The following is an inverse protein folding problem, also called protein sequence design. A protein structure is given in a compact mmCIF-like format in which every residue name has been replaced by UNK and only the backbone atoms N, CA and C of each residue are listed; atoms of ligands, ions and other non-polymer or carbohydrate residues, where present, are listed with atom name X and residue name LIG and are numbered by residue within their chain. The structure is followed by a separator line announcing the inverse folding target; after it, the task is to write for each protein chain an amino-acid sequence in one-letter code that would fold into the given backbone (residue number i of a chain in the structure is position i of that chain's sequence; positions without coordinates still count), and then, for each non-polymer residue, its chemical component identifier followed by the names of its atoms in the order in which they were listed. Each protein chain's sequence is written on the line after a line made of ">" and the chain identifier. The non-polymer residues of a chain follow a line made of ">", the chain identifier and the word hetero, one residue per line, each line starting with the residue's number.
data_IF_521738868009
#
_entry.id   IF_521738868009
#
_cell.length_a   1.000
_cell.length_b   1.000
_cell.length_c   1.000
_cell.angle_alpha   90.00
_cell.angle_beta   90.00
_cell.angle_gamma   90.00
#
_symmetry.space_group_name_H-M   'P 1'
#
loop_
_entity.id
_entity.type
_entity.pdbx_description
1 polymer ?
#
# COMPACT_ATOMS: atom_id res chain seq x y z
N UNK A 1 -37.84 -18.49 -17.07
CA UNK A 1 -36.56 -18.21 -17.43
C UNK A 1 -36.02 -16.83 -17.11
N UNK A 2 -36.98 -15.21 -17.14
CA UNK A 2 -36.13 -14.43 -16.48
C UNK A 2 -36.36 -14.14 -15.03
N UNK A 3 -36.91 -14.71 -14.67
CA UNK A 3 -37.20 -15.26 -12.86
C UNK A 3 -36.15 -16.30 -12.22
N UNK A 4 -36.24 -16.85 -12.66
CA UNK A 4 -35.19 -17.92 -12.24
C UNK A 4 -33.74 -17.18 -12.44
N UNK A 5 -33.36 -16.59 -13.68
CA UNK A 5 -32.34 -15.91 -13.06
C UNK A 5 -31.92 -15.02 -12.38
N UNK A 6 -32.89 -14.28 -12.24
CA UNK A 6 -33.12 -13.13 -10.95
C UNK A 6 -32.88 -13.88 -9.63
N UNK A 7 -33.50 -15.28 -9.44
CA UNK A 7 -33.24 -15.90 -7.89
C UNK A 7 -32.19 -16.09 -7.50
N UNK A 8 -31.59 -16.62 -8.91
CA UNK A 8 -30.19 -17.30 -9.00
C UNK A 8 -28.64 -16.22 -8.51
N UNK A 9 -29.21 -15.22 -9.10
CA UNK A 9 -28.08 -14.17 -8.88
C UNK A 9 -28.27 -13.59 -7.51
N UNK A 10 -29.83 -13.71 -6.95
CA UNK A 10 -29.84 -13.13 -5.80
C UNK A 10 -29.11 -13.98 -4.63
N UNK A 11 -29.66 -15.30 -4.83
CA UNK A 11 -28.87 -16.67 -4.22
C UNK A 11 -27.26 -16.39 -4.26
N UNK A 12 -26.74 -16.37 -5.75
CA UNK A 12 -25.35 -15.91 -5.70
C UNK A 12 -24.38 -15.23 -4.78
N UNK A 13 -25.28 -13.85 -4.82
CA UNK A 13 -24.80 -12.71 -4.07
C UNK A 13 -24.99 -13.11 -2.94
N UNK A 14 -25.95 -13.75 -2.22
CA UNK A 14 -25.65 -14.04 -0.76
C UNK A 14 -25.51 -14.97 -0.07
N UNK A 15 -24.93 -15.72 -1.27
CA UNK A 15 -24.12 -17.40 -0.93
C UNK A 15 -22.51 -16.83 -1.04
N UNK A 16 -21.93 -15.77 -1.84
CA UNK A 16 -20.49 -15.43 -2.10
C UNK A 16 -20.30 -13.97 -2.10
N UNK A 17 -21.31 -13.42 -1.62
CA UNK A 17 -21.17 -11.64 -1.21
C UNK A 17 -20.67 -11.80 0.81
N UNK A 18 -19.47 -13.04 0.83
CA UNK A 18 -18.63 -13.35 1.68
C UNK A 18 -18.06 -11.69 2.06
N UNK A 19 -18.33 -11.08 3.14
CA UNK A 19 -17.82 -9.85 3.91
C UNK A 19 -16.15 -9.86 3.61
N UNK A 20 -15.91 -8.97 2.13
CA UNK A 20 -14.78 -8.11 2.51
C UNK A 20 -13.82 -8.00 3.93
N UNK A 21 -13.55 -9.13 4.36
CA UNK A 21 -12.59 -8.54 5.82
C UNK A 21 -12.07 -7.38 6.02
N UNK A 22 -12.39 -6.54 6.22
CA UNK A 22 -12.33 -4.94 5.97
C UNK A 22 -10.84 -5.02 7.28
N UNK A 23 -9.60 -5.50 6.22
CA UNK A 23 -8.11 -5.32 6.79
C UNK A 23 -8.28 -3.98 7.80
N UNK A 24 -8.02 -4.64 8.97
CA UNK A 24 -8.00 -3.29 10.33
C UNK A 24 -7.08 -2.65 10.15
N UNK A 25 -6.19 -3.28 9.43
CA UNK A 25 -5.41 -1.58 8.98
C UNK A 25 -5.09 -0.80 7.37
N UNK A 26 -6.10 -1.37 6.98
CA UNK A 26 -6.30 -0.57 5.70
C UNK A 26 -6.60 1.17 5.79
N UNK A 27 -5.82 1.69 5.74
CA UNK A 27 -5.85 3.12 5.88
C UNK A 27 -5.51 3.57 7.67
N UNK A 28 -4.62 2.60 8.09
CA UNK A 28 -3.90 3.19 9.53
C UNK A 28 -3.01 3.41 8.99
N UNK A 29 -2.12 4.40 8.66
CA UNK A 29 -0.86 4.75 8.51
C UNK A 29 0.76 3.97 9.45
N UNK A 30 0.95 2.92 9.21
CA UNK A 30 2.04 2.22 9.48
C UNK A 30 2.96 3.33 11.12
N UNK A 31 2.84 2.49 12.14
CA UNK A 31 3.68 2.80 13.35
C UNK A 31 4.41 1.96 14.04
N UNK A 32 5.60 2.09 13.69
CA UNK A 32 6.72 1.75 14.27
C UNK A 32 6.12 1.29 15.71
N UNK A 33 6.77 -0.07 16.66
CA UNK A 33 6.50 -0.26 17.89
C UNK A 33 6.93 0.88 19.02
N UNK A 34 6.89 1.11 20.00
CA UNK A 34 7.25 2.31 20.89
C UNK A 34 9.13 2.09 21.00
N UNK A 35 9.13 1.03 21.15
CA UNK A 35 11.01 0.57 21.35
C UNK A 35 11.74 0.94 19.91
N UNK A 36 11.37 0.66 18.62
CA UNK A 36 12.07 0.86 17.49
C UNK A 36 11.75 2.32 16.83
N UNK A 37 10.30 3.22 17.35
CA UNK A 37 10.23 5.11 16.83
C UNK A 37 11.46 5.44 18.06
N UNK A 38 11.86 5.11 19.31
CA UNK A 38 12.35 5.99 19.84
C UNK A 38 14.23 6.04 19.18
N UNK A 39 14.57 4.96 18.48
CA UNK A 39 15.56 4.66 17.49
C UNK A 39 16.08 5.53 16.50
N UNK A 40 17.10 6.60 17.14
CA UNK A 40 17.37 7.85 15.94
C UNK A 40 18.55 7.00 14.44
N UNK A 41 18.16 7.84 13.67
CA UNK A 41 18.89 7.59 12.75
C UNK A 41 20.71 8.00 12.85
N UNK A 42 21.14 6.89 12.50
CA UNK A 42 22.90 7.26 12.70
C UNK A 42 23.54 7.96 11.93
N UNK A 43 22.72 8.33 11.04
CA UNK A 43 23.20 9.37 9.72
C UNK A 43 21.97 10.38 10.24
N UNK A 44 23.21 11.96 10.17
CA UNK A 44 22.65 12.36 9.68
C UNK A 44 21.71 13.44 9.00
N UNK A 45 20.53 14.60 9.20
CA UNK A 45 19.65 14.83 8.39
C UNK A 45 20.34 16.02 7.75
N UNK A 46 21.04 15.84 6.36
CA UNK A 46 21.96 17.20 5.69
C UNK A 46 21.22 16.72 4.43
N UNK A 47 22.26 18.16 4.01
CA UNK A 47 21.75 18.28 2.20
C UNK A 47 22.18 17.24 1.49
N UNK A 48 23.73 16.64 1.91
CA UNK A 48 24.32 15.54 1.65
C UNK A 48 23.77 13.82 1.60
N UNK A 49 23.31 13.89 2.67
CA UNK A 49 22.50 12.30 3.00
C UNK A 49 21.27 12.52 2.41
N UNK A 50 20.33 13.49 1.99
CA UNK A 50 19.59 13.69 1.17
C UNK A 50 19.44 13.19 -0.32
N UNK A 51 20.63 14.07 -0.78
CA UNK A 51 21.06 13.75 -1.55
C UNK A 51 20.97 12.77 -2.49
N UNK A 52 22.15 11.79 -1.48
CA UNK A 52 22.54 10.33 -1.72
C UNK A 52 21.51 9.58 -1.65
N UNK A 53 20.68 9.80 -0.82
CA UNK A 53 18.84 9.08 -1.21
C UNK A 53 17.84 9.75 -1.92
N UNK A 54 18.53 10.27 -2.18
CA UNK A 54 17.53 10.68 -3.69
C UNK A 54 18.35 9.74 -4.82
N UNK A 55 19.28 9.63 -5.08
CA UNK A 55 20.10 8.69 -6.00
C UNK A 55 19.70 7.12 -5.81
N UNK A 56 19.75 6.75 -5.07
CA UNK A 56 19.38 5.34 -4.03
C UNK A 56 18.35 5.02 -4.62
N UNK A 57 16.85 5.99 -4.41
CA UNK A 57 15.42 5.97 -4.49
C UNK A 57 15.50 6.07 -6.03
N UNK A 58 15.53 6.65 -6.84
CA UNK A 58 15.87 6.59 -8.25
C UNK A 58 16.45 5.59 -8.67
N UNK A 59 17.40 5.07 -8.63
CA UNK A 59 17.96 4.01 -8.89
C UNK A 59 17.21 2.61 -8.59
N UNK A 60 16.41 2.18 -7.33
CA UNK A 60 16.24 1.10 -6.78
C UNK A 60 14.32 1.26 -6.46
N UNK A 61 13.82 2.12 -6.27
CA UNK A 61 12.56 2.44 -5.62
C UNK A 61 11.59 2.56 -6.66
N UNK A 62 12.15 4.05 -7.24
CA UNK A 62 11.19 4.95 -8.29
C UNK A 62 10.49 3.91 -9.29
N UNK A 63 10.86 2.48 -10.11
CA UNK A 63 10.27 1.83 -10.68
C UNK A 63 8.84 1.37 -10.81
N UNK A 64 8.59 1.50 -9.33
CA UNK A 64 7.15 0.88 -8.93
C UNK A 64 6.86 1.85 -7.78
N UNK A 65 7.47 2.41 -6.85
CA UNK A 65 6.90 3.57 -6.48
C UNK A 65 6.79 5.15 -6.95
N UNK A 66 7.21 5.19 -7.83
CA UNK A 66 7.79 6.14 -8.93
C UNK A 66 8.18 7.84 -8.40
N UNK A 67 8.39 8.89 -8.96
CA UNK A 67 9.43 9.87 -7.90
C UNK A 67 8.51 10.65 -7.09
N UNK A 68 7.54 10.52 -7.02
CA UNK A 68 6.88 11.62 -5.33
C UNK A 68 6.89 9.97 -4.50
N UNK A 69 7.04 8.66 -4.86
CA UNK A 69 6.51 7.64 -4.01
C UNK A 69 5.23 7.19 -3.86
N UNK A 70 3.94 7.74 -4.71
CA UNK A 70 2.98 7.25 -4.45
C UNK A 70 2.31 6.16 -5.45
N UNK A 71 3.39 5.57 -5.69
CA UNK A 71 3.14 4.09 -6.12
C UNK A 71 2.56 3.85 -7.69
N UNK A 72 3.13 4.89 -8.57
CA UNK A 72 2.43 4.82 -9.50
C UNK A 72 3.88 4.64 -10.72
N UNK A 73 4.70 3.99 -10.00
CA UNK A 73 5.82 3.87 -10.99
C UNK A 73 5.20 2.82 -12.46
N UNK A 74 6.43 2.82 -13.63
CA UNK A 74 6.36 2.28 -14.64
C UNK A 74 5.88 0.78 -14.25
N UNK A 75 6.49 0.50 -13.29
CA UNK A 75 6.46 -1.38 -12.96
C UNK A 75 5.27 -0.98 -11.73
N UNK A 76 4.53 -0.33 -11.52
CA UNK A 76 2.98 -0.52 -10.81
C UNK A 76 2.09 -1.31 -11.09
N UNK A 77 1.93 -2.49 -10.56
CA UNK A 77 1.18 -3.60 -10.80
C UNK A 77 -0.75 -2.93 -10.99
#
# INVERSE_FOLDING_TARGET
>A
MKAIITALLIAFGLLFGGAAAANPTAGKKWQAPATEATKKNPLAASQTSTAEGQKLYTKHCASCHGPSGDGDGSAAA
#
